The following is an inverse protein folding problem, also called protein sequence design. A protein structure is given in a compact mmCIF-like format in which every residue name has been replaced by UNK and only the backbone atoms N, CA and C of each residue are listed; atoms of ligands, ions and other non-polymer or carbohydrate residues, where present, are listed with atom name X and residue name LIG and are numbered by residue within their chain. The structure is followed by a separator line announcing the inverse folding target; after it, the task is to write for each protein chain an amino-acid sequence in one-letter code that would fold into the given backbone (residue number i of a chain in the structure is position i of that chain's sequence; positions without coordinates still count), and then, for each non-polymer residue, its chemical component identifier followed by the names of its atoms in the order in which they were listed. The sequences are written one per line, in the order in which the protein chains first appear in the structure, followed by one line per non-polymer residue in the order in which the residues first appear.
data_IF_879337026682
#
_entry.id   IF_879337026682
#
_cell.length_a   1.000
_cell.length_b   1.000
_cell.length_c   1.000
_cell.angle_alpha   90.00
_cell.angle_beta   90.00
_cell.angle_gamma   90.00
#
_symmetry.space_group_name_H-M   'P 1'
#
loop_
_entity.id
_entity.type
_entity.pdbx_description
1 polymer ?
#
# COMPACT_ATOMS: atom_id res chain seq x y z
N UNK A 1 -4.40 22.90 -7.13
CA UNK A 1 -3.03 22.86 -7.63
C UNK A 1 -3.01 22.15 -8.55
N UNK A 2 -2.12 23.07 -9.97
CA UNK A 2 -2.37 21.95 -11.01
C UNK A 2 -1.19 21.73 -11.42
N UNK A 3 -0.77 20.35 -11.91
CA UNK A 3 0.52 19.73 -12.44
C UNK A 3 0.15 19.64 -14.20
N UNK A 4 1.59 20.48 -14.39
CA UNK A 4 1.58 20.72 -15.64
C UNK A 4 2.74 19.83 -16.45
N UNK A 5 2.59 19.83 -18.07
CA UNK A 5 3.70 18.91 -18.75
C UNK A 5 5.27 19.28 -18.24
N UNK A 6 6.41 18.30 -17.94
CA UNK A 6 7.82 18.71 -17.73
C UNK A 6 7.81 19.14 -15.99
N UNK A 7 6.45 19.06 -15.29
CA UNK A 7 6.77 19.64 -14.03
C UNK A 7 7.49 18.29 -12.85
N UNK A 8 8.15 19.07 -11.81
CA UNK A 8 8.40 18.34 -11.36
C UNK A 8 7.95 18.06 -9.74
N UNK A 9 7.45 16.70 -9.15
CA UNK A 9 7.19 16.64 -8.13
C UNK A 9 7.95 15.85 -7.30
N UNK A 10 8.16 16.79 -5.79
CA UNK A 10 8.91 16.30 -4.92
C UNK A 10 7.81 15.52 -3.86
N UNK A 11 7.97 14.26 -3.75
CA UNK A 11 7.54 13.38 -2.86
C UNK A 11 8.16 12.91 -1.48
N UNK A 12 8.25 13.39 -0.21
CA UNK A 12 9.13 13.23 1.09
C UNK A 12 8.50 11.86 1.60
N UNK A 13 9.73 10.79 1.43
CA UNK A 13 8.70 9.51 1.99
C UNK A 13 8.61 8.88 0.99
N UNK A 14 9.42 7.37 0.77
CA UNK A 14 8.99 6.29 0.14
C UNK A 14 8.45 5.18 0.73
N UNK A 15 7.91 5.50 1.87
CA UNK A 15 7.10 4.40 2.44
C UNK A 15 5.65 3.91 1.55
N UNK A 16 5.01 3.01 1.74
CA UNK A 16 3.52 2.56 1.20
C UNK A 16 2.46 3.63 0.60
N UNK A 17 2.72 4.73 1.55
CA UNK A 17 2.15 6.28 1.45
C UNK A 17 2.64 7.17 0.04
N UNK A 18 3.93 7.20 0.05
CA UNK A 18 4.54 8.27 -0.74
C UNK A 18 5.37 7.23 -2.19
N UNK A 19 5.27 5.99 -1.97
CA UNK A 19 5.18 4.95 -3.70
C UNK A 19 4.20 4.70 -4.22
N UNK A 20 2.82 4.64 -3.04
CA UNK A 20 1.91 4.78 -3.95
C UNK A 20 1.53 5.91 -4.29
N UNK A 21 1.57 6.83 -3.63
CA UNK A 21 1.29 8.76 -4.61
C UNK A 21 1.99 8.40 -5.49
N UNK A 22 3.25 8.25 -6.11
CA UNK A 22 4.29 8.19 -6.99
C UNK A 22 3.73 7.22 -8.00
N UNK A 23 3.66 6.19 -7.93
CA UNK A 23 2.95 5.47 -8.93
C UNK A 23 1.72 5.95 -9.65
N UNK A 24 0.65 6.28 -8.73
CA UNK A 24 -0.76 6.77 -9.12
C UNK A 24 -0.37 8.34 -9.48
N UNK A 25 0.40 9.44 -9.55
CA UNK A 25 0.83 10.26 -10.09
C UNK A 25 1.35 10.36 -11.96
N UNK A 26 1.97 9.21 -11.71
CA UNK A 26 2.79 8.91 -13.05
C UNK A 26 1.81 8.33 -13.96
N UNK A 27 0.96 7.60 -13.31
CA UNK A 27 -0.41 6.66 -14.14
C UNK A 27 -1.17 7.68 -14.30
N UNK A 28 -1.33 8.89 -13.72
CA UNK A 28 -2.75 9.76 -13.75
C UNK A 28 -2.29 11.05 -15.03
N UNK A 29 -0.51 10.93 -14.77
CA UNK A 29 -0.15 12.13 -15.61
C UNK A 29 0.25 11.18 -17.61
N UNK A 30 0.80 9.94 -17.47
CA UNK A 30 0.47 9.48 -18.57
C UNK A 30 -0.71 9.07 -18.93
N UNK A 31 -1.72 9.27 -18.38
CA UNK A 31 -3.45 8.89 -19.34
C UNK A 31 -3.96 10.73 -19.36
N UNK A 32 -2.96 11.54 -19.13
CA UNK A 32 -3.28 12.73 -19.44
C UNK A 32 -2.47 13.67 -20.67
N UNK A 33 -1.92 12.65 -21.40
CA UNK A 33 -0.41 12.93 -22.20
C UNK A 33 0.19 13.85 -21.35
N UNK A 34 0.41 13.32 -20.05
CA UNK A 34 1.43 14.25 -19.98
C UNK A 34 3.03 13.55 -19.36
N UNK A 35 4.17 14.39 -19.31
CA UNK A 35 5.51 13.81 -19.00
C UNK A 35 5.83 14.67 -17.94
N UNK A 36 5.91 13.97 -16.61
CA UNK A 36 5.97 14.75 -15.27
C UNK A 36 7.55 13.58 -14.93
N UNK A 37 8.29 14.41 -13.98
CA UNK A 37 9.15 13.62 -13.12
C UNK A 37 9.00 13.72 -11.80
N UNK A 38 9.34 12.55 -11.08
CA UNK A 38 8.46 12.10 -9.95
C UNK A 38 10.04 12.06 -8.86
N UNK A 39 10.12 12.63 -8.38
CA UNK A 39 11.88 12.49 -7.47
C UNK A 39 11.13 12.08 -5.45
N UNK A 40 11.38 10.97 -5.31
CA UNK A 40 11.41 10.45 -3.77
C UNK A 40 12.37 10.74 -3.17
N UNK A 41 12.47 11.43 -1.93
CA UNK A 41 13.43 11.67 -1.32
C UNK A 41 13.21 10.84 0.03
N UNK A 42 13.88 9.82 0.85
CA UNK A 42 13.55 8.89 1.64
C UNK A 42 14.92 8.97 2.70
N UNK A 43 14.54 8.83 4.15
CA UNK A 43 15.78 9.48 4.66
C UNK A 43 16.58 7.66 5.23
N UNK A 44 15.70 6.82 4.49
CA UNK A 44 16.43 5.44 4.79
C UNK A 44 17.31 4.80 4.10
N UNK A 45 18.58 4.31 4.80
CA UNK A 45 19.23 3.72 3.55
C UNK A 45 18.16 2.40 3.08
N UNK A 46 17.86 1.94 2.00
CA UNK A 46 17.79 0.44 1.62
C UNK A 46 18.95 -0.14 1.36
N UNK A 47 20.22 0.55 0.64
CA UNK A 47 21.25 -0.46 0.72
C UNK A 47 21.78 -0.74 2.06
N UNK A 48 21.51 -1.82 2.59
CA UNK A 48 22.53 -2.34 3.80
C UNK A 48 21.54 -3.56 4.93
N UNK A 49 21.41 -2.72 5.96
CA UNK A 49 20.48 -3.22 7.26
C UNK A 49 18.85 -3.20 6.82
N UNK A 50 18.54 -3.97 6.97
CA UNK A 50 16.46 -3.53 6.67
C UNK A 50 16.01 -2.62 7.82
N UNK A 51 16.15 -1.28 7.55
CA UNK A 51 15.28 -0.27 7.68
C UNK A 51 13.50 -0.59 7.34
N UNK A 52 13.08 -0.96 8.55
CA UNK A 52 11.66 -1.21 8.04
C UNK A 52 10.80 -0.37 9.05
N UNK A 53 9.65 0.13 8.43
CA UNK A 53 9.12 0.70 9.91
C UNK A 53 8.29 -0.45 10.95
N UNK A 54 8.20 0.02 12.21
CA UNK A 54 7.73 -0.49 13.27
C UNK A 54 5.98 -1.00 12.54
N UNK A 55 5.49 -1.65 11.82
CA UNK A 55 3.98 -2.13 11.41
C UNK A 55 3.58 -3.34 12.04
N UNK A 56 3.04 -3.74 11.79
CA UNK A 56 2.95 -5.04 12.39
C UNK A 56 2.86 -5.78 10.69
N UNK A 57 2.80 -5.36 9.54
CA UNK A 57 2.56 -5.85 8.52
C UNK A 57 1.14 -6.37 8.09
N UNK A 58 0.22 -6.26 8.49
CA UNK A 58 -1.07 -6.53 8.52
C UNK A 58 -1.95 -5.93 7.43
N UNK A 59 -2.40 -6.71 5.95
CA UNK A 59 -3.07 -6.57 5.05
C UNK A 59 -4.59 -6.73 4.98
N UNK A 60 -5.48 -5.79 5.33
CA UNK A 60 -7.09 -6.30 5.74
C UNK A 60 -7.55 -6.31 4.07
N UNK A 61 -8.27 -7.39 3.95
CA UNK A 61 -9.63 -7.16 2.75
C UNK A 61 -9.58 -5.99 2.60
N UNK A 62 -10.07 -5.34 1.36
CA UNK A 62 -9.62 -5.92 0.26
C UNK A 62 -8.88 -5.35 -0.72
N UNK A 63 -7.18 -5.16 0.47
CA UNK A 63 -5.91 -4.22 -0.15
C UNK A 63 -5.23 -4.95 -1.48
N UNK A 64 -5.31 -6.22 -1.59
CA UNK A 64 -4.57 -6.96 -2.51
C UNK A 64 -5.14 -6.69 -3.81
N UNK A 65 -6.48 -6.44 -3.71
CA UNK A 65 -7.52 -6.38 -5.00
C UNK A 65 -7.02 -4.88 -5.45
N UNK A 66 -7.16 -3.44 -4.39
CA UNK A 66 -6.65 -2.64 -4.88
C UNK A 66 -5.32 -2.51 -5.10
N UNK A 67 -4.15 -2.85 -4.75
CA UNK A 67 -2.90 -3.05 -5.28
C UNK A 67 -2.89 -3.40 -6.44
N UNK A 68 -3.87 -4.46 -6.93
CA UNK A 68 -3.65 -5.06 -7.97
C UNK A 68 -4.35 -4.44 -9.50
N UNK A 69 -5.71 -3.92 -8.89
CA UNK A 69 -6.53 -3.33 -9.68
C UNK A 69 -5.82 -1.52 -9.85
N UNK A 70 -5.36 -1.41 -9.69
CA UNK A 70 -5.61 0.46 -9.14
C UNK A 70 -3.53 0.67 -9.43
N UNK A 71 -3.32 -0.14 -9.18
CA UNK A 71 -1.60 -0.18 -9.11
C UNK A 71 -0.88 -0.85 -9.89
N UNK A 72 -1.58 -1.97 -10.23
CA UNK A 72 -0.62 -2.69 -11.51
C UNK A 72 0.11 -3.77 -10.55
N UNK A 73 0.29 -3.57 -9.34
CA UNK A 73 1.05 -4.79 -7.76
C UNK A 73 0.73 -6.07 -7.77
N UNK A 74 1.13 -6.97 -8.09
CA UNK A 74 1.02 -8.57 -7.00
C UNK A 74 2.29 -8.67 -5.81
N UNK A 75 1.38 -8.75 -4.66
CA UNK A 75 1.99 -9.24 -3.91
C UNK A 75 2.88 -10.12 -4.32
N UNK A 76 4.44 -10.76 -3.96
CA UNK A 76 5.18 -12.24 -4.34
C UNK A 76 4.43 -12.99 -3.41
N UNK A 77 4.15 -13.66 -3.39
CA UNK A 77 4.04 -15.15 -2.18
C UNK A 77 5.02 -14.83 -1.37
N UNK A 78 6.27 -14.73 -1.48
CA UNK A 78 7.57 -14.68 -1.01
C UNK A 78 7.90 -13.77 0.58
N UNK A 79 6.68 -12.59 0.19
CA UNK A 79 6.62 -11.42 0.97
C UNK A 79 5.48 -12.00 1.89
N UNK A 80 4.86 -12.82 1.73
CA UNK A 80 3.75 -12.95 2.34
C UNK A 80 3.78 -14.07 3.61
N UNK A 81 3.69 -13.79 4.83
CA UNK A 81 4.17 -14.48 6.00
C UNK A 81 3.22 -15.35 6.23
N UNK A 82 2.16 -15.41 7.07
CA UNK A 82 0.81 -16.22 7.31
C UNK A 82 -0.25 -15.05 6.47
N UNK A 83 -1.62 -16.38 6.28
CA UNK A 83 -3.00 -15.97 5.92
C UNK A 83 -3.16 -15.62 7.79
N UNK A 84 -4.56 -14.59 7.46
CA UNK A 84 -4.87 -14.02 8.76
C UNK A 84 -6.54 -14.33 8.81
N UNK A 85 -7.16 -15.58 8.97
CA UNK A 85 -8.95 -16.17 9.45
C UNK A 85 -9.30 -14.82 10.29
N UNK A 86 -8.91 -14.59 11.37
CA UNK A 86 -9.74 -14.06 12.42
C UNK A 86 -8.64 -13.35 13.42
N UNK A 87 -9.37 -12.50 14.41
CA UNK A 87 -8.70 -11.72 15.41
C UNK A 87 -9.22 -12.30 16.80
N UNK A 88 -8.85 -12.23 17.46
CA UNK A 88 -9.37 -12.67 19.15
C UNK A 88 -9.01 -11.15 19.84
N UNK A 89 -10.18 -10.93 20.32
CA UNK A 89 -10.76 -9.84 21.41
C UNK A 89 -10.70 -9.88 22.75
N UNK A 90 -9.87 -10.25 23.57
CA UNK A 90 -9.76 -9.47 24.71
C UNK A 90 -10.20 -8.73 25.50
N UNK A 91 -10.80 -9.23 26.64
CA UNK A 91 -11.51 -7.98 27.51
C UNK A 91 -11.01 -8.42 28.86
N UNK A 92 -11.20 -7.89 30.05
CA UNK A 92 -10.80 -8.49 31.50
C UNK A 92 -12.34 -9.39 31.87
N UNK A 93 -13.43 -10.03 31.34
CA UNK A 93 -14.68 -10.46 31.56
C UNK A 93 -14.60 -11.36 30.20
N UNK A 94 -14.22 -11.23 29.27
CA UNK A 94 -14.51 -12.27 27.99
C UNK A 94 -13.13 -12.04 27.02
N UNK A 95 -12.99 -13.18 26.45
CA UNK A 95 -12.51 -13.36 24.94
C UNK A 95 -13.26 -13.84 24.17
N UNK A 96 -13.58 -12.86 22.88
CA UNK A 96 -14.24 -13.18 21.53
C UNK A 96 -13.34 -13.58 20.65
N UNK A 97 -14.04 -14.36 20.03
CA UNK A 97 -13.48 -14.82 18.63
C UNK A 97 -14.13 -13.93 17.36
N UNK A 98 -13.03 -13.21 16.47
CA UNK A 98 -13.89 -12.31 15.75
C UNK A 98 -13.02 -13.24 14.03
N UNK A 99 -13.88 -14.46 14.30
CA UNK A 99 -13.93 -15.36 13.04
C UNK A 99 -14.77 -14.09 11.88
N UNK A 100 -14.48 -14.03 10.69
CA UNK A 100 -15.32 -14.05 9.53
C UNK A 100 -15.92 -14.95 8.83
N UNK A 101 -17.50 -15.08 8.82
CA UNK A 101 -17.81 -15.65 7.39
C UNK A 101 -17.18 -15.47 5.85
N UNK A 102 -16.54 -15.89 5.12
CA UNK A 102 -16.08 -15.36 3.86
C UNK A 102 -17.63 -14.72 3.44
N UNK A 103 -17.68 -13.35 3.57
CA UNK A 103 -18.64 -12.79 2.30
C UNK A 103 -18.41 -13.13 0.70
N UNK A 104 -18.44 -14.36 0.22
CA UNK A 104 -18.46 -14.31 -1.53
C UNK A 104 -18.93 -13.18 -1.99
N UNK A 105 -18.62 -11.85 -2.28
CA UNK A 105 -19.24 -10.80 -2.92
C UNK A 105 -19.05 -9.54 -2.89
N UNK A 106 -18.42 -9.12 -3.80
CA UNK A 106 -18.57 -7.68 -4.56
C UNK A 106 -18.52 -6.92 -3.67
N UNK A 107 -17.42 -5.61 -3.51
CA UNK A 107 -17.15 -4.26 -3.37
C UNK A 107 -17.46 -3.66 -4.80
N UNK A 108 -19.26 -3.58 -4.91
CA UNK A 108 -19.37 -2.68 -6.11
C UNK A 108 -18.69 -1.40 -5.62
#
# INVERSE_FOLDING_TARGET
MQINDGDTVCIVGGGPGGSACAMTLLKEARRLDKKINVVILEHKNFSGLRHHNQCIGVLSPPFEDILKKELDIVLPESLILNDIEGYRLHSDLLSLDLTGEEVAGRFL
#
